data_IF_720756661471
#
_entry.id   IF_720756661471
#
_cell.length_a   1.000
_cell.length_b   1.000
_cell.length_c   1.000
_cell.angle_alpha   90.00
_cell.angle_beta   90.00
_cell.angle_gamma   90.00
#
_symmetry.space_group_name_H-M   'P 1'
#
loop_
_entity.id
_entity.type
_entity.pdbx_description
1 polymer ?
#
# COMPACT_ATOMS: atom_id res chain seq x y z
N UNK A 1 12.30 3.61 24.48
CA UNK A 1 13.22 5.18 24.86
C UNK A 1 12.38 6.28 24.25
N UNK A 2 11.93 5.96 22.99
CA UNK A 2 10.73 6.98 22.34
C UNK A 2 9.58 8.19 23.08
N UNK A 3 9.06 7.07 24.29
CA UNK A 3 8.24 8.14 25.35
C UNK A 3 8.43 8.99 26.31
N UNK A 4 9.77 9.26 26.33
CA UNK A 4 10.09 10.24 27.04
C UNK A 4 10.87 10.92 26.43
N UNK A 5 10.86 10.93 25.08
CA UNK A 5 11.44 12.10 24.12
C UNK A 5 10.10 12.51 23.68
N UNK A 6 9.22 11.76 23.19
CA UNK A 6 7.66 12.41 22.92
C UNK A 6 6.96 13.50 23.86
N UNK A 7 7.42 13.29 25.84
CA UNK A 7 7.12 13.68 26.98
C UNK A 7 7.60 15.14 26.58
N UNK A 8 8.98 14.99 26.61
CA UNK A 8 9.90 16.16 26.10
C UNK A 8 9.61 17.05 25.27
N UNK A 9 9.45 16.41 23.93
CA UNK A 9 8.74 17.69 22.76
C UNK A 9 7.46 18.14 22.81
N UNK A 10 6.33 17.67 23.74
CA UNK A 10 4.87 17.89 23.89
C UNK A 10 5.06 19.14 24.97
N UNK A 11 6.05 18.81 26.42
CA UNK A 11 6.16 19.78 27.48
C UNK A 11 7.19 20.91 26.90
N UNK A 12 7.73 20.94 26.15
CA UNK A 12 8.38 22.01 24.57
C UNK A 12 7.74 23.16 23.95
N UNK A 13 6.76 22.78 23.11
CA UNK A 13 5.71 22.70 22.04
C UNK A 13 4.08 23.77 22.81
N UNK A 14 3.62 22.88 23.94
CA UNK A 14 3.21 23.60 25.14
C UNK A 14 3.39 24.95 25.97
N UNK A 15 4.86 24.65 25.61
CA UNK A 15 5.73 26.12 26.13
C UNK A 15 5.57 27.00 25.16
N UNK A 16 5.54 26.70 23.75
CA UNK A 16 5.80 27.98 23.28
C UNK A 16 5.47 26.50 21.62
N UNK A 17 4.79 27.26 20.61
CA UNK A 17 4.54 26.55 19.61
C UNK A 17 6.06 27.18 18.45
N UNK A 18 6.72 28.09 18.52
CA UNK A 18 8.40 28.10 17.77
C UNK A 18 9.30 27.77 19.06
N UNK A 19 8.96 26.49 19.50
CA UNK A 19 10.12 26.19 20.38
C UNK A 19 11.34 25.29 19.22
N UNK A 20 12.43 25.87 19.44
CA UNK A 20 13.65 25.03 18.79
C UNK A 20 13.59 23.67 18.99
N UNK A 21 13.16 23.10 18.17
CA UNK A 21 13.30 21.21 18.18
C UNK A 21 14.46 20.42 18.57
N UNK A 22 15.22 21.19 17.73
CA UNK A 22 16.92 20.88 17.84
C UNK A 22 17.78 20.73 19.33
N UNK A 23 16.78 22.32 20.50
CA UNK A 23 17.88 21.86 21.72
C UNK A 23 17.10 20.90 22.08
N UNK A 24 15.52 20.52 21.99
CA UNK A 24 15.13 19.45 22.66
C UNK A 24 15.70 18.10 22.48
N UNK A 25 16.03 17.94 21.13
CA UNK A 25 16.48 16.36 20.73
C UNK A 25 17.29 16.49 21.09
N UNK A 26 17.96 14.78 21.38
CA UNK A 26 19.34 14.60 21.93
C UNK A 26 20.77 15.10 21.02
N UNK A 27 21.57 15.28 21.33
CA UNK A 27 22.70 15.99 20.95
C UNK A 27 23.34 15.14 19.64
N UNK A 28 23.18 13.64 19.85
CA UNK A 28 23.49 12.58 18.82
C UNK A 28 22.31 12.51 17.65
N UNK A 29 20.97 13.30 17.83
CA UNK A 29 20.34 12.73 16.72
C UNK A 29 20.31 13.30 15.42
N UNK A 30 21.13 14.73 14.93
CA UNK A 30 21.75 14.90 14.08
C UNK A 30 22.46 14.30 13.22
N UNK A 31 23.05 13.62 13.99
CA UNK A 31 24.90 12.37 13.61
C UNK A 31 23.62 11.07 13.44
N UNK A 32 23.03 10.69 13.86
CA UNK A 32 21.87 9.53 13.76
C UNK A 32 20.92 9.79 12.77
N UNK A 33 20.41 10.80 12.11
CA UNK A 33 19.50 11.26 11.06
C UNK A 33 20.48 11.20 9.83
N UNK A 34 21.66 11.88 9.97
CA UNK A 34 22.59 11.91 8.57
C UNK A 34 23.16 10.56 8.29
N UNK A 35 23.57 9.26 9.39
CA UNK A 35 23.50 8.20 9.00
C UNK A 35 22.34 7.10 8.67
N UNK A 36 20.64 7.68 8.90
CA UNK A 36 19.81 7.07 8.33
C UNK A 36 19.52 7.77 6.66
N UNK A 37 19.77 8.82 6.02
CA UNK A 37 19.74 9.46 5.07
C UNK A 37 20.18 8.74 3.61
N UNK A 38 21.38 7.82 4.32
CA UNK A 38 22.26 6.37 3.49
C UNK A 38 21.91 5.37 3.61
N UNK A 39 20.58 4.73 4.53
CA UNK A 39 21.01 3.94 5.12
C UNK A 39 19.59 3.07 3.93
N UNK A 40 20.31 1.88 3.41
CA UNK A 40 19.08 1.17 2.97
C UNK A 40 18.70 0.08 4.39
N UNK A 41 16.61 0.39 3.89
CA UNK A 41 16.37 -0.94 4.91
C UNK A 41 16.89 -1.61 4.98
N UNK A 42 17.29 -2.95 4.01
CA UNK A 42 18.13 -4.22 4.16
C UNK A 42 19.44 -4.58 5.06
N UNK A 43 19.96 -3.20 5.17
CA UNK A 43 21.29 -2.95 6.09
C UNK A 43 20.86 -2.77 7.80
N UNK A 44 19.54 -2.67 7.67
CA UNK A 44 19.01 -2.57 9.45
C UNK A 44 18.69 -4.22 9.91
N UNK A 45 18.76 -5.17 9.24
CA UNK A 45 18.78 -6.55 9.70
C UNK A 45 19.51 -6.88 9.89
N UNK A 46 19.63 -7.79 11.11
CA UNK A 46 20.54 -8.62 11.55
C UNK A 46 20.95 -9.82 11.54
N UNK A 47 21.80 -10.47 11.88
CA UNK A 47 21.85 -12.18 11.79
C UNK A 47 21.17 -12.63 13.14
N UNK A 48 21.56 -11.88 14.24
CA UNK A 48 20.82 -11.31 15.62
C UNK A 48 19.21 -11.62 15.89
N UNK A 49 18.70 -11.27 14.68
CA UNK A 49 17.38 -10.76 14.85
C UNK A 49 16.54 -11.97 14.47
N UNK A 50 15.96 -12.56 15.71
CA UNK A 50 14.98 -13.42 15.30
C UNK A 50 14.22 -13.35 14.15
N UNK A 51 14.18 -14.33 13.23
CA UNK A 51 13.34 -14.55 11.79
C UNK A 51 12.07 -15.20 12.13
N UNK A 52 10.79 -14.89 12.34
CA UNK A 52 9.31 -15.51 12.88
C UNK A 52 8.66 -15.96 11.60
N UNK A 53 8.95 -16.99 11.03
CA UNK A 53 7.57 -17.14 10.09
C UNK A 53 6.08 -17.17 10.65
N UNK A 54 5.36 -16.08 10.02
CA UNK A 54 3.80 -15.49 10.21
C UNK A 54 3.15 -15.93 9.67
N UNK A 55 3.23 -16.09 8.26
CA UNK A 55 2.39 -16.96 7.29
C UNK A 55 2.91 -18.02 6.70
N UNK A 56 3.07 -19.59 6.15
CA UNK A 56 3.75 -20.57 5.48
C UNK A 56 4.26 -19.93 4.36
N UNK A 57 6.03 -20.05 4.35
CA UNK A 57 6.53 -19.52 2.97
C UNK A 57 5.95 -21.02 1.94
N UNK A 58 5.42 -20.71 0.83
CA UNK A 58 5.67 -21.41 -0.33
C UNK A 58 6.85 -22.29 -0.76
N UNK A 59 6.71 -23.00 -1.82
CA UNK A 59 8.03 -24.13 -1.73
C UNK A 59 9.27 -22.98 -2.91
N UNK A 60 8.65 -21.91 -3.19
CA UNK A 60 9.51 -21.05 -4.28
C UNK A 60 10.41 -20.78 -3.79
N UNK A 61 9.53 -19.67 -2.62
CA UNK A 61 10.38 -18.88 -1.59
C UNK A 61 11.31 -19.65 -0.91
N UNK A 62 11.06 -21.25 -0.60
CA UNK A 62 11.71 -22.38 0.42
C UNK A 62 13.09 -22.84 -0.48
N UNK A 63 12.98 -22.72 -2.09
CA UNK A 63 13.96 -23.06 -2.97
C UNK A 63 15.30 -21.85 -3.47
N UNK A 64 14.78 -20.21 -3.46
CA UNK A 64 15.45 -19.33 -3.35
C UNK A 64 16.24 -19.24 -2.02
N UNK A 65 15.67 -19.68 -0.75
CA UNK A 65 16.05 -19.34 0.38
C UNK A 65 17.16 -20.61 0.49
N UNK A 66 18.65 -19.91 1.28
CA UNK A 66 19.57 -20.71 1.30
C UNK A 66 19.39 -22.44 2.27
N UNK A 67 20.07 -23.20 2.03
CA UNK A 67 19.84 -24.65 2.72
C UNK A 67 20.42 -24.41 4.36
N UNK A 68 20.40 -23.31 4.87
CA UNK A 68 20.85 -22.91 6.68
C UNK A 68 20.18 -23.61 7.35
N UNK A 69 20.23 -24.02 8.52
CA UNK A 69 19.05 -24.10 9.30
C UNK A 69 18.91 -22.64 10.49
N UNK A 70 19.89 -21.38 9.88
CA UNK A 70 19.68 -19.95 10.47
C UNK A 70 18.87 -19.35 9.52
N UNK A 71 17.65 -19.59 9.44
CA UNK A 71 16.66 -18.26 8.38
C UNK A 71 16.94 -17.23 8.74
N UNK A 72 17.81 -16.28 9.25
CA UNK A 72 17.68 -15.08 9.83
C UNK A 72 19.12 -14.29 8.86
N UNK A 73 19.88 -15.76 8.71
CA UNK A 73 21.30 -16.05 7.67
C UNK A 73 20.57 -15.73 6.24
N UNK A 74 20.03 -16.80 5.78
CA UNK A 74 19.19 -17.28 4.68
C UNK A 74 18.25 -16.05 3.88
N UNK A 75 17.85 -15.60 5.10
CA UNK A 75 17.29 -14.00 4.52
C UNK A 75 18.16 -12.77 4.30
N UNK A 76 19.21 -12.96 4.77
CA UNK A 76 19.70 -11.91 4.44
C UNK A 76 20.85 -11.99 3.47
N UNK A 77 21.19 -13.21 3.47
CA UNK A 77 21.78 -13.60 2.20
C UNK A 77 20.88 -13.30 0.86
N UNK A 78 19.76 -13.92 0.50
CA UNK A 78 18.86 -13.29 -0.33
C UNK A 78 18.19 -11.99 -0.25
N UNK A 79 18.39 -11.08 0.56
CA UNK A 79 18.56 -9.69 0.38
C UNK A 79 19.34 -9.41 -0.05
N UNK A 80 20.52 -9.67 0.28
CA UNK A 80 21.88 -9.22 -0.66
C UNK A 80 21.95 -9.04 -1.64
N UNK A 81 22.00 -10.59 -2.05
CA UNK A 81 21.84 -10.45 -3.68
C UNK A 81 20.91 -10.19 -4.61
N UNK A 82 19.76 -9.34 -3.68
CA UNK A 82 18.55 -9.03 -4.34
C UNK A 82 18.44 -7.86 -5.22
N UNK A 83 17.84 -7.63 -6.57
CA UNK A 83 17.79 -6.39 -7.00
C UNK A 83 16.62 -5.40 -6.41
N UNK A 84 17.01 -3.95 -6.10
CA UNK A 84 16.16 -3.03 -5.74
C UNK A 84 15.17 -2.17 -6.87
N UNK A 85 13.43 -2.96 -6.82
CA UNK A 85 13.04 -2.73 -7.51
C UNK A 85 12.53 -1.03 -7.60
N UNK A 86 12.37 -0.91 -5.85
CA UNK A 86 11.81 0.50 -5.19
C UNK A 86 12.16 0.41 -4.33
N UNK A 87 12.80 1.83 -3.99
CA UNK A 87 13.18 2.27 -2.57
C UNK A 87 12.95 3.61 -2.34
N UNK A 88 11.85 3.91 -1.11
CA UNK A 88 11.90 5.35 -0.99
C UNK A 88 12.98 6.33 -0.56
N UNK A 89 13.11 7.72 -0.62
CA UNK A 89 14.27 8.53 -0.37
C UNK A 89 14.72 8.52 1.03
N UNK A 90 14.22 8.42 2.13
CA UNK A 90 14.52 8.36 3.26
C UNK A 90 14.20 7.34 4.18
N UNK A 91 15.35 6.65 5.15
CA UNK A 91 15.64 5.59 5.58
C UNK A 91 14.85 5.37 6.59
N UNK A 92 14.73 4.39 6.75
CA UNK A 92 13.38 3.44 7.49
C UNK A 92 11.87 3.12 6.24
N UNK A 93 11.80 3.70 5.36
CA UNK A 93 11.15 3.44 4.59
C UNK A 93 10.75 1.94 3.94
N UNK A 94 10.03 1.68 3.08
CA UNK A 94 9.57 0.51 2.46
C UNK A 94 10.54 0.47 1.54
N UNK A 95 11.23 -0.76 1.24
CA UNK A 95 12.05 -1.09 -0.21
C UNK A 95 11.04 -2.26 -0.36
N UNK A 96 11.42 -2.51 -1.90
CA UNK A 96 11.06 -3.51 -2.85
C UNK A 96 11.93 -4.21 -3.92
N UNK A 97 12.53 -5.43 -3.73
CA UNK A 97 13.16 -6.40 -3.66
C UNK A 97 13.05 -7.52 -4.28
N UNK A 98 13.90 -7.91 -5.82
CA UNK A 98 13.33 -8.91 -6.85
C UNK A 98 14.30 -10.06 -6.37
N UNK A 99 14.18 -11.10 -5.83
CA UNK A 99 14.38 -11.83 -4.89
C UNK A 99 14.56 -13.31 -5.80
N UNK A 100 13.71 -13.43 -7.16
CA UNK A 100 13.93 -14.69 -8.34
C UNK A 100 13.04 -14.14 -9.25
N UNK A 101 13.24 -14.39 -10.25
CA UNK A 101 12.04 -14.73 -11.79
C UNK A 101 10.64 -14.73 -11.38
N UNK A 102 10.08 -14.87 -9.96
CA UNK A 102 8.91 -15.51 -9.79
C UNK A 102 8.92 -14.46 -7.86
N UNK A 103 9.72 -14.30 -7.70
CA UNK A 103 9.72 -13.53 -6.57
C UNK A 103 9.86 -12.47 -6.28
N UNK A 104 8.99 -11.30 -5.58
CA UNK A 104 9.46 -10.12 -5.11
C UNK A 104 9.47 -10.42 -3.47
N UNK A 105 10.24 -9.56 -2.59
CA UNK A 105 10.09 -9.29 -0.98
C UNK A 105 9.77 -7.60 -1.02
N UNK A 106 8.80 -7.26 -0.45
CA UNK A 106 8.37 -6.39 0.14
C UNK A 106 8.98 -5.84 1.82
N UNK A 107 9.67 -5.42 1.85
CA UNK A 107 10.34 -4.88 3.62
C UNK A 107 9.87 -3.86 3.81
N UNK A 108 8.58 -4.36 4.66
CA UNK A 108 7.79 -2.67 5.71
C UNK A 108 8.06 -2.63 7.24
N UNK A 109 8.22 -1.82 7.91
CA UNK A 109 7.89 -2.18 9.25
C UNK A 109 6.67 -2.35 10.09
N UNK A 110 7.32 -2.83 11.43
CA UNK A 110 5.89 -3.58 12.16
C UNK A 110 4.91 -2.30 12.52
N UNK A 111 5.29 -1.55 12.49
CA UNK A 111 4.11 -0.54 12.69
C UNK A 111 3.68 -0.11 10.94
N UNK A 112 3.75 0.03 9.91
CA UNK A 112 3.62 0.02 9.08
C UNK A 112 1.97 -1.27 8.75
N UNK A 113 1.84 -2.09 9.43
CA UNK A 113 0.76 -2.97 9.60
C UNK A 113 0.96 -3.96 8.49
N UNK A 114 -0.27 -5.23 8.20
CA UNK A 114 -0.25 -6.49 7.04
C UNK A 114 -1.35 -6.29 6.59
N UNK A 115 -1.62 -5.25 6.06
CA UNK A 115 -3.25 -5.24 5.40
C UNK A 115 -2.70 -5.91 3.94
N UNK A 116 -1.97 -4.89 3.32
CA UNK A 116 -1.40 -5.76 1.99
C UNK A 116 -1.10 -7.33 2.06
N UNK A 117 -0.66 -7.92 2.92
CA UNK A 117 -0.21 -9.08 3.23
C UNK A 117 -1.88 -9.97 2.58
N UNK A 118 -2.83 -9.78 3.91
CA UNK A 118 -4.06 -9.88 3.85
C UNK A 118 -5.02 -9.83 2.87
N UNK A 119 -4.76 -8.92 1.86
CA UNK A 119 -5.25 -8.34 0.78
C UNK A 119 -5.13 -8.98 -0.28
N UNK A 120 -3.84 -9.13 0.10
CA UNK A 120 -3.41 -10.34 -1.31
C UNK A 120 -3.86 -12.07 -1.02
N UNK A 121 -3.94 -12.43 0.07
CA UNK A 121 -4.93 -13.90 0.22
C UNK A 121 -5.62 -13.43 -0.22
N UNK A 122 -6.97 -12.45 0.62
CA UNK A 122 -8.27 -12.33 0.33
C UNK A 122 -8.41 -12.28 -1.47
N UNK A 123 -7.56 -11.79 -2.34
CA UNK A 123 -7.51 -11.68 -4.07
C UNK A 123 -6.91 -13.32 -4.87
N UNK A 124 -6.26 -13.95 -3.87
CA UNK A 124 -5.70 -15.01 -3.98
C UNK A 124 -7.10 -16.51 -3.62
N UNK A 125 -7.82 -16.18 -2.55
CA UNK A 125 -9.25 -17.24 -1.81
C UNK A 125 -9.78 -16.90 -3.03
N UNK A 126 -10.42 -15.58 -2.92
CA UNK A 126 -11.88 -14.94 -3.42
C UNK A 126 -12.12 -14.48 -5.03
N UNK A 127 -10.96 -13.77 -5.30
CA UNK A 127 -10.86 -13.57 -6.62
C UNK A 127 -9.64 -13.43 -7.52
N UNK A 128 -9.58 -14.67 -7.93
CA UNK A 128 -8.23 -15.84 -8.12
C UNK A 128 -8.22 -14.99 -9.54
N UNK A 129 -9.41 -14.50 -10.66
CA UNK A 129 -9.09 -13.69 -11.94
C UNK A 129 -8.55 -12.56 -11.77
N UNK A 130 -8.91 -11.70 -11.12
CA UNK A 130 -7.72 -10.21 -10.72
C UNK A 130 -6.47 -10.53 -10.67
N UNK A 131 -5.58 -10.20 -12.02
CA UNK A 131 -4.01 -10.02 -12.25
C UNK A 131 -3.65 -9.25 -10.82
N UNK A 132 -3.21 -9.69 -10.54
CA UNK A 132 -2.35 -8.86 -8.94
C UNK A 132 -1.38 -10.28 -8.26
N UNK A 133 -0.87 -9.25 -7.48
CA UNK A 133 0.46 -10.36 -7.15
C UNK A 133 0.05 -11.26 -5.92
N UNK A 134 0.20 -12.55 -6.02
CA UNK A 134 -0.19 -13.46 -5.04
C UNK A 134 0.61 -13.36 -3.78
N UNK A 135 0.46 -13.98 -2.21
CA UNK A 135 0.98 -14.00 -1.26
C UNK A 135 2.11 -15.47 -1.56
N UNK A 136 3.40 -15.48 -0.93
CA UNK A 136 4.52 -16.33 -1.38
C UNK A 136 4.90 -16.65 0.33
N UNK A 137 4.41 -15.72 1.50
CA UNK A 137 5.17 -15.88 2.80
C UNK A 137 5.03 -14.93 3.32
N UNK A 138 5.14 -15.01 5.00
CA UNK A 138 5.30 -13.35 5.35
C UNK A 138 6.23 -14.12 6.69
N UNK A 139 7.14 -13.20 6.76
CA UNK A 139 8.32 -13.18 7.79
C UNK A 139 8.50 -12.13 8.38
N UNK A 140 8.20 -12.42 9.81
CA UNK A 140 8.24 -11.05 10.73
C UNK A 140 10.14 -11.45 11.10
N UNK A 141 11.05 -10.21 11.92
CA UNK A 141 12.47 -10.12 11.50
C UNK A 141 12.79 -9.07 12.05
N UNK A 142 12.92 -9.26 13.37
CA UNK A 142 13.22 -7.50 14.53
C UNK A 142 11.99 -6.40 14.31
N UNK A 143 12.26 -5.50 13.40
CA UNK A 143 11.71 -4.29 13.71
C UNK A 143 10.50 -4.24 12.22
N UNK A 144 10.69 -5.18 11.27
CA UNK A 144 10.23 -5.25 9.82
C UNK A 144 9.87 -6.53 9.86
N UNK A 145 8.46 -6.42 8.61
CA UNK A 145 7.66 -7.51 8.02
C UNK A 145 8.28 -7.69 6.80
N UNK A 146 8.84 -8.78 6.14
CA UNK A 146 9.23 -9.22 4.81
C UNK A 146 7.83 -9.99 4.31
N UNK A 147 7.56 -9.48 3.09
CA UNK A 147 6.10 -9.68 2.19
C UNK A 147 6.48 -10.28 1.14
N UNK A 148 6.39 -11.59 1.75
CA UNK A 148 6.91 -12.25 0.20
C UNK A 148 5.97 -12.66 -1.07
N UNK A 149 6.03 -11.79 -2.32
CA UNK A 149 4.85 -11.86 -3.26
C UNK A 149 4.71 -12.11 -4.52
N UNK A 150 4.46 -12.45 -5.59
CA UNK A 150 4.51 -12.86 -6.78
C UNK A 150 5.05 -11.44 -7.69
N UNK A 151 6.42 -11.94 -8.25
CA UNK A 151 6.94 -10.44 -8.82
C UNK A 151 6.30 -10.51 -10.56
N UNK A 152 5.87 -9.46 -10.66
CA UNK A 152 4.64 -9.00 -12.10
C UNK A 152 5.43 -8.29 -12.89
N UNK A 153 6.60 -9.15 -14.05
CA UNK A 153 7.19 -8.66 -14.86
C UNK A 153 6.76 -7.94 -15.67
N UNK A 154 7.18 -7.48 -16.32
CA UNK A 154 6.66 -5.46 -17.76
C UNK A 154 7.41 -4.20 -16.98
N UNK A 155 6.63 -3.52 -18.00
CA UNK A 155 7.01 -1.84 -17.96
C UNK A 155 5.91 -1.68 -16.55
N UNK A 156 6.01 -0.49 -16.15
CA UNK A 156 4.90 0.47 -15.63
C UNK A 156 4.13 1.02 -16.43
N UNK A 157 2.75 1.51 -16.25
CA UNK A 157 2.25 2.26 -17.09
C UNK A 157 2.76 3.44 -17.47
N UNK A 158 2.89 4.02 -16.40
CA UNK A 158 4.13 5.23 -16.12
C UNK A 158 5.09 5.73 -17.07
N UNK A 159 5.87 4.31 -17.77
CA UNK A 159 6.65 4.76 -18.35
C UNK A 159 6.25 4.40 -20.24
N UNK A 160 4.96 3.25 -20.05
CA UNK A 160 4.62 2.85 -21.15
C UNK A 160 3.65 4.21 -21.68
N UNK A 161 2.98 4.81 -20.87
CA UNK A 161 1.64 5.79 -21.53
C UNK A 161 2.00 6.75 -22.35
N UNK A 162 3.17 7.40 -22.33
CA UNK A 162 3.93 8.33 -23.35
C UNK A 162 3.75 7.91 -24.68
N UNK A 163 4.41 6.43 -24.90
CA UNK A 163 4.14 5.76 -26.41
C UNK A 163 3.18 5.29 -26.45
N UNK A 164 1.75 5.10 -25.90
CA UNK A 164 0.32 5.04 -26.02
C UNK A 164 -0.16 5.91 -27.20
N UNK A 165 -1.01 5.17 -28.13
CA UNK A 165 -2.02 5.44 -28.54
C UNK A 165 -3.19 6.04 -28.52
N UNK A 166 -3.89 6.84 -28.75
CA UNK A 166 -5.25 7.18 -28.27
C UNK A 166 -6.15 5.58 -28.36
N UNK A 167 -6.12 4.81 -28.82
CA UNK A 167 -7.17 4.25 -29.21
C UNK A 167 -6.23 2.88 -28.19
N UNK A 168 -5.02 2.61 -27.59
CA UNK A 168 -4.55 2.12 -27.15
C UNK A 168 -4.80 2.29 -25.29
N UNK A 169 -4.53 3.11 -25.08
CA UNK A 169 -5.12 4.09 -24.21
C UNK A 169 -6.34 3.47 -23.49
N UNK A 170 -7.27 3.71 -24.66
CA UNK A 170 -8.89 3.33 -24.51
C UNK A 170 -9.16 2.03 -24.16
N UNK A 171 -8.41 0.92 -24.82
CA UNK A 171 -8.20 -0.34 -24.28
C UNK A 171 -8.18 -0.91 -23.43
N UNK A 172 -6.72 -0.36 -22.98
CA UNK A 172 -6.65 -0.64 -21.85
C UNK A 172 -7.50 0.06 -20.20
N UNK A 173 -8.31 1.01 -20.61
CA UNK A 173 -9.72 1.91 -19.58
C UNK A 173 -10.76 0.90 -19.29
N UNK A 174 -10.87 0.15 -20.76
CA UNK A 174 -11.69 -0.97 -20.66
C UNK A 174 -10.80 -2.31 -20.45
N UNK A 175 -9.74 -3.02 -20.50
CA UNK A 175 -9.80 -3.93 -19.17
C UNK A 175 -10.07 -3.32 -18.07
N UNK A 176 -9.38 -2.32 -17.51
CA UNK A 176 -8.80 -2.02 -16.31
C UNK A 176 -10.51 -1.56 -15.33
N UNK A 177 -11.51 -0.84 -16.31
CA UNK A 177 -13.00 -1.25 -15.88
C UNK A 177 -14.09 -2.38 -15.69
N UNK A 178 -13.21 -3.41 -16.49
CA UNK A 178 -13.54 -4.82 -16.23
C UNK A 178 -13.09 -5.43 -14.66
N UNK A 179 -11.89 -5.18 -14.68
CA UNK A 179 -10.86 -5.86 -13.60
C UNK A 179 -11.38 -5.27 -11.96
N UNK A 180 -11.74 -4.08 -12.15
CA UNK A 180 -12.10 -3.04 -10.63
C UNK A 180 -13.96 -3.07 -10.91
N UNK A 181 -14.16 -3.57 -11.66
CA UNK A 181 -15.62 -4.10 -11.50
C UNK A 181 -15.72 -5.59 -11.05
N UNK A 182 -15.08 -6.48 -11.47
CA UNK A 182 -14.86 -7.39 -11.02
C UNK A 182 -14.59 -7.38 -9.26
N UNK A 183 -13.47 -6.60 -9.14
CA UNK A 183 -12.94 -6.18 -7.77
C UNK A 183 -13.94 -5.70 -6.58
N UNK A 184 -15.48 -4.99 -7.39
CA UNK A 184 -15.96 -4.43 -6.60
C UNK A 184 -17.28 -5.22 -6.59
N UNK A 185 -17.45 -5.65 -7.33
CA UNK A 185 -18.75 -6.77 -7.33
C UNK A 185 -18.64 -7.96 -6.07
N UNK A 186 -20.10 -7.88 -5.50
CA UNK A 186 -20.53 -8.00 -4.27
C UNK A 186 -19.76 -9.07 -3.13
N UNK A 187 -18.97 -8.14 -2.38
CA UNK A 187 -19.08 -8.77 -1.18
C UNK A 187 -19.65 -8.22 -0.37
N UNK A 188 -20.17 -9.30 0.43
CA UNK A 188 -21.23 -9.23 1.58
C UNK A 188 -19.84 -9.12 2.72
N UNK A 189 -19.84 -8.01 3.71
CA UNK A 189 -19.45 -7.49 4.50
C UNK A 189 -20.21 -8.15 5.88
N UNK A 190 -20.04 -9.26 6.37
CA UNK A 190 -20.97 -10.55 7.37
C UNK A 190 -19.88 -9.66 8.49
N UNK A 191 -21.00 -9.09 9.66
CA UNK A 191 -20.32 -8.92 10.58
C UNK A 191 -20.63 -10.19 11.87
N UNK A 192 -19.68 -10.38 12.20
CA UNK A 192 -19.26 -11.56 13.42
C UNK A 192 -20.58 -11.42 14.26
N UNK A 193 -21.02 -10.13 14.74
CA UNK A 193 -22.21 -9.91 15.66
C UNK A 193 -23.04 -9.18 15.01
N UNK A 194 -24.37 -8.87 15.39
CA UNK A 194 -25.71 -9.04 14.74
C UNK A 194 -25.61 -7.19 14.78
N UNK A 195 -25.56 -6.46 13.66
CA UNK A 195 -26.02 -5.07 13.75
C UNK A 195 -27.24 -4.70 13.66
N UNK A 196 -27.53 -3.79 14.93
CA UNK A 196 -28.82 -3.71 15.22
C UNK A 196 -29.06 -2.43 14.92
N UNK A 197 -28.20 -1.56 15.30
CA UNK A 197 -28.36 0.17 15.51
C UNK A 197 -27.89 0.75 14.49
N UNK A 198 -27.67 1.78 13.53
CA UNK A 198 -26.52 2.61 13.33
C UNK A 198 -25.25 2.67 13.23
N UNK A 199 -25.11 2.67 15.03
CA UNK A 199 -24.26 2.73 15.93
C UNK A 199 -22.85 1.36 15.61
N UNK A 200 -23.67 0.40 15.24
CA UNK A 200 -23.08 -0.78 14.95
C UNK A 200 -22.31 -0.99 13.63
N UNK A 201 -23.09 0.07 13.03
CA UNK A 201 -22.96 -0.27 11.26
C UNK A 201 -21.56 1.01 10.92
N UNK A 202 -21.82 1.69 12.03
CA UNK A 202 -20.90 2.41 11.83
C UNK A 202 -19.47 2.40 12.81
N UNK A 203 -19.48 1.59 13.51
CA UNK A 203 -18.26 1.28 14.42
C UNK A 203 -17.63 -0.06 13.17
N UNK A 204 -18.80 -0.48 12.35
CA UNK A 204 -18.27 -1.69 11.81
C UNK A 204 -17.32 -1.28 10.41
N UNK A 205 -17.67 0.19 9.87
CA UNK A 205 -17.15 0.59 8.51
C UNK A 205 -16.08 1.22 8.61
N UNK A 206 -16.11 2.25 10.32
CA UNK A 206 -15.06 3.49 10.69
C UNK A 206 -14.55 3.16 11.58
N UNK A 207 -13.94 1.61 11.72
CA UNK A 207 -13.12 1.27 13.00
C UNK A 207 -12.00 1.45 12.78
N UNK A 208 -11.25 2.98 12.53
CA UNK A 208 -10.08 3.90 12.81
C UNK A 208 -10.64 5.50 12.25
N UNK A 209 -10.09 6.03 12.93
CA UNK A 209 -9.35 7.45 12.50
C UNK A 209 -11.62 8.13 12.33
N UNK A 210 -11.18 9.51 12.94
CA UNK A 210 -11.82 10.49 12.71
C UNK A 210 -12.81 11.14 13.99
N UNK A 211 -13.01 12.22 14.35
CA UNK A 211 -13.31 13.13 15.30
C UNK A 211 -15.31 12.75 15.19
N UNK A 212 -16.00 12.56 16.04
CA UNK A 212 -17.65 12.69 16.06
C UNK A 212 -17.87 13.88 15.53
N UNK A 213 -17.10 15.14 15.28
CA UNK A 213 -17.57 16.12 14.68
C UNK A 213 -17.56 16.03 13.28
N UNK A 214 -16.11 15.45 12.73
CA UNK A 214 -15.79 15.38 11.28
C UNK A 214 -16.84 14.48 10.76
N UNK A 215 -17.09 13.30 11.74
CA UNK A 215 -17.79 12.35 10.76
C UNK A 215 -18.97 12.79 11.12
N UNK A 216 -19.60 13.87 11.75
CA UNK A 216 -20.60 14.01 11.49
C UNK A 216 -20.86 15.41 10.12
N UNK A 217 -19.66 16.20 9.83
CA UNK A 217 -19.56 16.90 8.72
C UNK A 217 -19.46 16.05 7.75
N UNK A 218 -19.36 14.95 7.39
CA UNK A 218 -18.80 13.78 5.93
C UNK A 218 -19.82 13.33 6.09
N UNK A 219 -21.16 13.16 6.83
CA UNK A 219 -22.12 12.66 6.46
C UNK A 219 -23.14 13.58 6.59
N UNK A 220 -22.73 15.06 6.31
CA UNK A 220 -23.74 15.99 5.76
C UNK A 220 -23.94 16.11 4.45
N UNK A 221 -22.60 15.36 3.46
CA UNK A 221 -22.90 14.86 2.55
C UNK A 221 -23.47 14.18 1.91
N UNK A 222 -24.10 13.65 2.46
CA UNK A 222 -24.73 12.19 2.55
C UNK A 222 -26.71 12.50 2.56
N UNK A 223 -27.56 12.97 1.40
CA UNK A 223 -28.85 12.94 1.29
C UNK A 223 -29.67 11.61 2.66
N UNK A 224 -30.53 11.86 3.58
CA UNK A 224 -31.04 10.69 3.84
C UNK A 224 -32.25 9.53 3.17
N UNK A 225 -32.29 10.44 2.23
CA UNK A 225 -33.27 9.87 1.35
C UNK A 225 -32.92 8.84 0.09
N UNK A 226 -31.25 8.41 0.10
CA UNK A 226 -30.37 7.78 -1.11
C UNK A 226 -30.41 6.54 0.01
N UNK A 227 -30.05 5.45 -1.15
CA UNK A 227 -29.44 4.20 -0.21
C UNK A 227 -27.93 4.52 -0.08
N UNK A 228 -27.42 4.28 1.12
CA UNK A 228 -26.05 4.86 1.55
C UNK A 228 -25.19 4.01 0.16
N UNK A 229 -23.82 4.72 0.27
CA UNK A 229 -23.05 3.80 -1.11
C UNK A 229 -22.31 2.52 -0.63
N UNK A 230 -22.40 1.19 -1.10
CA UNK A 230 -22.06 -0.14 -1.27
C UNK A 230 -20.34 0.06 -0.72
N UNK A 231 -20.26 -0.58 0.35
CA UNK A 231 -19.26 -0.91 1.23
C UNK A 231 -18.19 -2.12 0.62
N UNK A 232 -18.06 -1.86 -0.86
CA UNK A 232 -16.80 -2.40 -1.70
C UNK A 232 -15.83 -2.90 -1.54
N UNK A 233 -14.47 -3.91 -2.00
CA UNK A 233 -13.77 -3.61 -1.74
C UNK A 233 -12.68 -2.59 -2.96
N UNK A 234 -11.84 -1.73 -2.19
CA UNK A 234 -11.24 -1.21 -2.94
C UNK A 234 -9.64 -1.28 -2.47
N UNK A 235 -8.61 -0.76 -2.70
CA UNK A 235 -7.49 -1.00 -2.68
C UNK A 235 -6.13 0.45 -1.98
N UNK A 236 -6.24 1.49 -2.37
CA UNK A 236 -5.95 2.63 -1.88
C UNK A 236 -4.51 3.36 -2.21
N UNK A 237 -4.28 2.71 -3.72
CA UNK A 237 -2.90 3.60 -4.42
C UNK A 237 -2.89 2.65 -5.97
N UNK A 238 -3.81 3.57 -6.71
CA UNK A 238 -4.10 3.36 -8.18
C UNK A 238 -3.35 4.76 -8.88
N UNK A 239 -2.27 4.61 -9.66
CA UNK A 239 -1.51 5.57 -10.46
C UNK A 239 -0.71 4.80 -11.50
N UNK A 240 -0.04 5.12 -12.56
CA UNK A 240 0.26 4.78 -13.49
C UNK A 240 1.53 3.45 -12.96
N UNK A 241 2.36 4.05 -12.41
CA UNK A 241 3.63 3.26 -11.45
C UNK A 241 3.12 2.17 -10.30
N UNK A 242 1.70 1.64 -10.53
CA UNK A 242 1.24 0.67 -10.00
C UNK A 242 0.49 -0.30 -10.54
N UNK A 243 0.55 0.41 -11.87
CA UNK A 243 -0.27 -1.14 -13.13
C UNK A 243 1.05 -1.16 -14.05
N UNK A 244 0.92 -3.01 -13.82
CA UNK A 244 2.09 -3.35 -14.73
C UNK A 244 1.49 -3.86 -16.01
N UNK A 245 2.15 -3.49 -17.68
CA UNK A 245 1.76 -3.84 -18.35
C UNK A 245 2.89 -4.53 -19.08
N UNK A 246 1.94 -5.51 -19.96
CA UNK A 246 2.88 -6.34 -20.95
C UNK A 246 2.18 -6.25 -22.33
N UNK A 247 3.35 -5.74 -23.54
CA UNK A 247 3.02 -5.51 -24.63
C UNK A 247 2.94 -7.69 -25.36
N UNK A 248 1.77 -7.83 -26.31
CA UNK A 248 1.81 -8.98 -26.92
C UNK A 248 2.29 -8.87 -28.02
N UNK A 249 2.16 -10.13 -28.81
CA UNK A 249 2.92 -10.44 -30.10
C UNK A 249 2.65 -9.98 -31.61
N UNK A 250 0.99 -9.41 -31.62
CA UNK A 250 0.29 -8.37 -31.98
C UNK A 250 0.09 -7.08 -31.75
N UNK A 251 1.28 -6.61 -30.77
CA UNK A 251 1.09 -5.05 -30.21
C UNK A 251 0.11 -4.61 -29.58
N UNK A 252 -1.26 -5.50 -29.11
CA UNK A 252 -1.92 -5.26 -28.10
C UNK A 252 -1.44 -5.22 -26.24
N UNK A 253 -1.65 -4.77 -25.43
CA UNK A 253 -1.49 -4.33 -24.10
C UNK A 253 -2.42 -5.66 -23.27
N UNK A 254 -1.06 -5.80 -22.41
CA UNK A 254 -2.28 -6.80 -21.34
C UNK A 254 -2.44 -6.45 -19.66
N UNK A 255 -2.96 -6.05 -19.02
CA UNK A 255 -3.17 -4.81 -18.07
C UNK A 255 -3.13 -6.13 -16.65
N UNK A 256 -1.84 -5.26 -15.18
CA UNK A 256 -2.40 -6.11 -14.02
C UNK A 256 -1.80 -5.32 -13.01
N UNK A 257 -2.31 -4.76 -11.91
CA UNK A 257 -2.95 -3.73 -10.96
C UNK A 257 -2.90 -3.82 -9.49
N UNK A 258 -2.28 -2.59 -8.97
CA UNK A 258 -2.37 -2.43 -7.72
C UNK A 258 -3.32 -0.95 -7.88
N UNK A 259 -4.20 -0.69 -7.29
CA UNK A 259 -5.37 0.28 -6.93
C UNK A 259 -5.42 0.98 -5.68
N UNK A 260 -6.50 2.32 -5.02
CA UNK A 260 -6.63 3.27 -5.64
C UNK A 260 -6.26 4.53 -4.69
N UNK A 261 -5.21 6.05 -5.53
CA UNK A 261 -5.03 7.33 -5.08
C UNK A 261 -3.79 7.92 -5.88
N UNK A 262 -3.77 9.84 -6.03
CA UNK A 262 -3.03 10.11 -6.39
C UNK A 262 -3.07 11.25 -7.09
N UNK A 263 -4.27 11.85 -7.29
CA UNK A 263 -4.37 13.38 -7.95
C UNK A 263 -3.73 14.05 -8.17
N UNK A 264 -3.08 15.19 -8.37
CA UNK A 264 -2.41 16.73 -7.96
C UNK A 264 -3.11 17.53 -8.73
N UNK A 265 -2.71 19.23 -8.29
CA UNK A 265 -2.94 19.90 -9.36
C UNK A 265 -2.11 20.54 -9.90
N UNK A 266 -1.09 20.17 -10.32
CA UNK A 266 0.00 20.31 -11.03
C UNK A 266 0.24 19.36 -11.76
N UNK A 267 -0.32 18.19 -12.33
CA UNK A 267 -0.44 16.79 -12.79
C UNK A 267 -0.36 17.31 -14.45
N UNK A 268 0.40 16.32 -14.61
CA UNK A 268 1.03 16.52 -16.55
C UNK A 268 0.05 15.61 -17.09
N UNK A 269 -0.13 14.45 -16.63
CA UNK A 269 -0.06 13.52 -17.13
C UNK A 269 -2.17 13.27 -17.65
N UNK A 270 -1.76 13.11 -18.90
CA UNK A 270 -3.15 12.97 -19.47
C UNK A 270 -4.50 11.60 -19.35
N UNK A 271 -3.29 10.91 -18.47
CA UNK A 271 -4.17 9.63 -18.01
C UNK A 271 -5.42 9.78 -16.95
N UNK A 272 -5.69 11.14 -16.51
CA UNK A 272 -6.62 11.00 -15.50
C UNK A 272 -7.92 11.10 -16.26
N UNK A 273 -8.43 11.63 -17.45
CA UNK A 273 -8.59 11.63 -18.92
C UNK A 273 -9.39 10.50 -19.10
N UNK A 274 -8.67 9.25 -18.52
CA UNK A 274 -8.72 7.67 -19.46
C UNK A 274 -8.99 6.85 -18.06
N UNK A 275 -9.93 7.40 -17.05
CA UNK A 275 -10.19 6.77 -15.81
C UNK A 275 -11.20 5.51 -16.01
N UNK A 276 -11.27 4.25 -15.64
CA UNK A 276 -12.04 3.54 -15.98
C UNK A 276 -13.68 3.65 -15.33
N UNK A 277 -14.69 3.88 -15.79
CA UNK A 277 -16.23 4.26 -15.63
C UNK A 277 -16.58 4.12 -14.31
N UNK A 278 -15.62 2.55 -13.51
CA UNK A 278 -16.35 2.38 -12.59
C UNK A 278 -15.73 3.37 -10.89
N UNK A 279 -14.80 3.96 -11.80
CA UNK A 279 -13.79 4.96 -10.48
C UNK A 279 -13.72 6.09 -10.91
N UNK A 280 -14.58 6.92 -12.06
CA UNK A 280 -14.55 8.35 -12.48
C UNK A 280 -15.06 8.90 -11.73
N UNK A 281 -14.72 10.06 -11.89
CA UNK A 281 -15.44 11.29 -11.19
C UNK A 281 -16.58 11.74 -11.67
N UNK A 282 -16.67 11.25 -12.77
CA UNK A 282 -18.15 11.75 -13.58
C UNK A 282 -19.43 10.75 -12.78
N UNK A 283 -18.80 9.55 -12.06
CA UNK A 283 -19.38 8.90 -11.70
C UNK A 283 -19.91 8.64 -10.48
N UNK A 284 -18.58 8.99 -9.38
CA UNK A 284 -18.24 8.37 -8.03
C UNK A 284 -17.77 9.92 -7.43
N UNK A 285 -18.97 11.77 -8.11
CA UNK A 285 -17.93 12.62 -7.70
C UNK A 285 -18.08 13.18 -6.39
N UNK A 286 -18.94 12.93 -5.24
CA UNK A 286 -19.41 13.08 -4.26
C UNK A 286 -18.26 12.36 -3.47
N UNK A 287 -17.96 10.82 -3.86
CA UNK A 287 -17.26 10.19 -3.12
C UNK A 287 -15.10 10.68 -3.37
N UNK A 288 -15.38 11.16 -4.69
CA UNK A 288 -13.85 11.67 -4.84
C UNK A 288 -13.62 12.98 -3.93
N UNK A 289 -14.42 13.89 -4.04
CA UNK A 289 -14.74 15.12 -3.08
C UNK A 289 -14.66 14.64 -1.62
N UNK A 290 -15.61 13.63 -1.01
CA UNK A 290 -14.84 13.77 0.54
C UNK A 290 -13.67 12.77 0.69
N UNK A 291 -12.95 11.50 -0.03
CA UNK A 291 -11.40 11.40 -0.07
C UNK A 291 -10.65 12.29 -0.36
N UNK A 292 -10.79 13.19 -0.84
CA UNK A 292 -9.71 14.22 -1.39
C UNK A 292 -9.92 15.15 0.09
N UNK A 293 -11.09 15.22 0.43
CA UNK A 293 -11.13 16.00 2.27
C UNK A 293 -10.84 15.23 3.26
N UNK A 294 -10.49 13.82 3.28
CA UNK A 294 -9.98 12.86 3.71
C UNK A 294 -8.76 12.84 4.29
N UNK A 295 -8.11 12.28 3.00
CA UNK A 295 -6.54 12.25 3.11
C UNK A 295 -5.65 13.63 3.20
N UNK A 296 -6.25 14.63 3.52
CA UNK A 296 -5.51 15.92 4.14
C UNK A 296 -5.28 15.95 5.51
N UNK A 297 -5.88 14.27 6.16
CA UNK A 297 -5.99 14.71 7.44
C UNK A 297 -4.91 13.42 8.38
N UNK A 298 -4.61 12.94 7.49
CA UNK A 298 -5.04 10.67 7.28
C UNK A 298 -2.94 10.80 7.06
N UNK A 299 -2.22 11.73 6.30
CA UNK A 299 -1.17 11.59 6.04
C UNK A 299 -0.13 11.97 7.19
#
# INVERSE_FOLDING_TARGET
MESRMLMTLSLALEKGPEADLLSVLPSVYSKTLAGLRECNTRSLLQESDTAIIVSPLSDDVKKILTKDNNLSRAIIELLGRSEVLFQYPHGFSTIVLRASEAIAVKIVRDVDNITEYTSMQYLRDQKASIPAPRPHGLVKMGKFYLIFMTFISGLDLEEAWPQLEDHQKRDISGQLDVILSDLRMRNIRISSKPIMITKDFEGFIFSNSGSPVYLKFLRSFYPSDQPGPDCVFTHGDIRPANIKVTQNEDGSWKVSLKVTNNLSTIEGSDWYLYLPKCVSPLQCLTRWLLDRVWDQHVA
#
